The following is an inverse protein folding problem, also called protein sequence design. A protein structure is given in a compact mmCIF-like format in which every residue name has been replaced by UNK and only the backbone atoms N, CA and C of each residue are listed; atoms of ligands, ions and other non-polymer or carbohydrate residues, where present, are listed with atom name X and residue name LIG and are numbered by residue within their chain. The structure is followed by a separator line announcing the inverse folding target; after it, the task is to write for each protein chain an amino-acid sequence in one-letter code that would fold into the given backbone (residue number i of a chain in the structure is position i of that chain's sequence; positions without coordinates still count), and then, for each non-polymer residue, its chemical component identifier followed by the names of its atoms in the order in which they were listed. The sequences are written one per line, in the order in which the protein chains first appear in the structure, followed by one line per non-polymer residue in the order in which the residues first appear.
data_IF_652448247405
#
_entry.id   IF_652448247405
#
_cell.length_a   1.000
_cell.length_b   1.000
_cell.length_c   1.000
_cell.angle_alpha   90.00
_cell.angle_beta   90.00
_cell.angle_gamma   90.00
#
_symmetry.space_group_name_H-M   'P 1'
#
loop_
_entity.id
_entity.type
_entity.pdbx_description
1 polymer ?
#
# COMPACT_ATOMS: atom_id res chain seq x y z
N UNK A 1 -3.16 -20.04 12.85
CA UNK A 1 -1.82 -20.26 12.60
C UNK A 1 -1.80 -18.70 11.91
N UNK A 2 -2.11 -17.42 12.23
CA UNK A 2 -2.39 -16.26 11.23
C UNK A 2 -1.23 -15.09 10.96
N UNK A 3 -0.40 -15.74 11.75
CA UNK A 3 0.78 -14.28 11.32
C UNK A 3 1.96 -14.97 11.00
N UNK A 4 2.24 -15.91 9.52
CA UNK A 4 2.97 -15.99 9.03
C UNK A 4 2.51 -15.28 7.58
N UNK A 5 1.51 -15.16 6.98
CA UNK A 5 0.90 -15.17 5.95
C UNK A 5 0.39 -13.35 5.80
N UNK A 6 0.75 -12.90 6.62
CA UNK A 6 0.36 -11.05 6.94
C UNK A 6 1.60 -10.29 6.67
N UNK A 7 1.92 -10.65 7.10
CA UNK A 7 4.32 -10.20 6.69
C UNK A 7 4.94 -10.08 5.56
N UNK A 8 4.43 -11.07 4.68
CA UNK A 8 4.97 -10.59 3.12
C UNK A 8 4.20 -9.99 2.79
N UNK A 9 2.87 -9.86 2.97
CA UNK A 9 2.29 -8.25 2.52
C UNK A 9 2.37 -7.06 2.47
N UNK A 10 2.21 -6.74 4.39
CA UNK A 10 3.04 -5.74 4.68
C UNK A 10 4.62 -5.53 3.88
N UNK A 11 5.50 -6.11 4.32
CA UNK A 11 7.12 -5.94 3.51
C UNK A 11 6.88 -5.35 2.22
N UNK A 12 5.81 -6.12 1.59
CA UNK A 12 5.38 -5.64 -0.25
C UNK A 12 4.76 -4.19 0.09
N UNK A 13 3.56 -4.01 0.60
CA UNK A 13 3.03 -2.83 0.62
C UNK A 13 3.74 -1.62 1.05
N UNK A 14 4.82 -1.76 2.15
CA UNK A 14 5.93 -0.57 2.61
C UNK A 14 6.84 -0.53 1.38
N UNK A 15 7.41 -1.52 0.98
CA UNK A 15 8.18 -1.74 -0.23
C UNK A 15 7.78 -0.60 -1.82
N UNK A 16 6.46 -0.99 -1.82
CA UNK A 16 5.77 0.12 -2.72
C UNK A 16 5.64 1.54 -2.49
N UNK A 17 5.35 1.64 -1.42
CA UNK A 17 5.30 2.67 -1.13
C UNK A 17 6.49 3.50 -1.19
N UNK A 18 7.68 2.80 -0.29
CA UNK A 18 8.71 3.78 -0.28
C UNK A 18 9.01 4.08 -1.87
N UNK A 19 9.01 2.89 -2.89
CA UNK A 19 9.34 2.55 -4.38
C UNK A 19 8.49 4.24 -4.61
N UNK A 20 7.70 4.34 -4.76
CA UNK A 20 6.85 5.98 -5.32
C UNK A 20 7.27 7.17 -4.55
N UNK A 21 7.34 6.80 -3.47
CA UNK A 21 8.00 7.86 -2.89
C UNK A 21 9.38 8.80 -2.88
N UNK A 22 10.32 7.50 -3.21
CA UNK A 22 11.55 7.97 -3.99
C UNK A 22 11.37 8.13 -5.57
N UNK A 23 10.76 7.81 -6.41
CA UNK A 23 10.44 8.62 -7.88
C UNK A 23 10.81 9.90 -7.68
N UNK A 24 11.53 10.50 -8.29
CA UNK A 24 11.75 12.28 -8.62
C UNK A 24 10.92 12.89 -8.92
N UNK A 25 10.10 12.09 -10.32
CA UNK A 25 9.41 13.06 -11.25
C UNK A 25 8.16 12.65 -10.78
N UNK A 26 7.64 14.01 -10.56
CA UNK A 26 6.12 13.99 -10.14
C UNK A 26 4.68 13.43 -11.10
N UNK A 27 4.82 13.86 -11.66
CA UNK A 27 3.96 13.39 -12.73
C UNK A 27 3.74 11.63 -12.99
N UNK A 28 5.09 10.99 -13.51
CA UNK A 28 5.59 10.08 -13.31
C UNK A 28 4.82 9.29 -11.80
N UNK A 29 5.46 9.32 -10.95
CA UNK A 29 5.22 8.93 -9.52
C UNK A 29 3.58 8.73 -9.43
N UNK A 30 3.01 10.15 -9.36
CA UNK A 30 1.43 9.78 -9.54
C UNK A 30 0.84 9.20 -10.42
N UNK A 31 1.47 8.98 -11.31
CA UNK A 31 0.69 8.06 -12.43
C UNK A 31 1.02 6.52 -12.11
N UNK A 32 2.11 6.51 -11.85
CA UNK A 32 2.57 4.92 -11.10
C UNK A 32 1.57 4.48 -10.08
N UNK A 33 1.23 5.60 -9.14
CA UNK A 33 0.41 5.34 -8.15
C UNK A 33 -1.00 5.32 -8.42
N UNK A 34 -1.24 5.68 -9.69
CA UNK A 34 -2.81 5.86 -10.17
C UNK A 34 -3.36 4.26 -10.72
N UNK A 35 -2.01 4.13 -11.60
CA UNK A 35 -2.46 2.63 -12.13
C UNK A 35 -1.92 1.48 -11.12
N UNK A 36 -0.88 1.27 -10.21
CA UNK A 36 -1.21 0.70 -9.15
C UNK A 36 -2.20 1.05 -8.23
N UNK A 37 -3.40 1.64 -8.10
CA UNK A 37 -4.54 1.99 -7.32
C UNK A 37 -5.31 1.02 -8.18
N UNK A 38 -5.69 1.27 -9.88
CA UNK A 38 -6.28 0.68 -10.56
C UNK A 38 -5.92 -0.80 -10.28
N UNK A 39 -4.82 -1.41 -10.14
CA UNK A 39 -4.43 -2.72 -10.34
C UNK A 39 -5.30 -3.49 -8.79
N UNK A 40 -4.36 -2.84 -7.66
CA UNK A 40 -5.30 -2.85 -6.38
C UNK A 40 -6.79 -3.40 -6.38
N UNK A 41 -7.46 -2.20 -6.83
CA UNK A 41 -8.81 -2.05 -6.84
C UNK A 41 -9.46 -3.85 -7.43
N UNK A 42 -8.56 -3.27 -8.98
CA UNK A 42 -9.19 -5.03 -9.41
C UNK A 42 -8.82 -6.31 -8.81
N UNK A 43 -8.10 -6.46 -7.78
CA UNK A 43 -7.25 -7.53 -6.99
C UNK A 43 -8.67 -7.35 -6.08
N UNK A 44 -8.73 -6.41 -5.28
CA UNK A 44 -9.92 -6.49 -4.50
C UNK A 44 -11.61 -7.00 -5.11
N UNK A 45 -11.72 -6.55 -5.95
CA UNK A 45 -13.29 -6.89 -6.59
C UNK A 45 -12.96 -8.54 -7.26
N UNK A 46 -11.87 -8.68 -7.97
CA UNK A 46 -11.89 -10.59 -8.64
C UNK A 46 -11.89 -11.02 -7.21
N UNK A 47 -11.23 -10.75 -5.83
CA UNK A 47 -11.46 -11.48 -4.90
C UNK A 47 -12.76 -11.52 -4.19
N UNK A 48 -13.84 -10.77 -4.53
CA UNK A 48 -15.31 -10.92 -4.33
C UNK A 48 -16.43 -11.64 -5.12
N UNK A 49 -15.43 -11.34 -6.20
CA UNK A 49 -16.89 -11.94 -7.52
C UNK A 49 -16.25 -13.81 -7.86
N UNK A 50 -14.89 -13.78 -7.73
CA UNK A 50 -14.42 -14.82 -7.83
C UNK A 50 -14.16 -16.08 -6.33
N UNK A 51 -14.78 -16.82 -6.66
CA UNK A 51 -15.16 -18.30 -5.62
C UNK A 51 -14.18 -19.12 -5.67
N UNK A 52 -13.17 -19.03 -6.30
CA UNK A 52 -11.82 -20.06 -6.82
C UNK A 52 -10.29 -19.80 -6.31
N UNK A 53 -9.37 -20.25 -6.22
CA UNK A 53 -8.39 -19.79 -5.74
C UNK A 53 -7.78 -18.78 -7.16
N UNK A 54 -7.24 -17.96 -6.71
CA UNK A 54 -6.23 -17.05 -7.36
C UNK A 54 -4.79 -16.98 -7.29
N UNK A 55 -4.19 -16.62 -8.67
CA UNK A 55 -2.84 -16.58 -8.04
C UNK A 55 -1.92 -18.04 -7.16
N UNK A 56 -2.71 -19.08 -7.44
CA UNK A 56 -2.34 -19.86 -6.29
C UNK A 56 -2.90 -19.79 -4.99
N UNK A 57 -3.84 -19.16 -4.50
CA UNK A 57 -3.85 -18.33 -2.97
C UNK A 57 -5.54 -18.51 -2.91
N UNK A 58 -6.02 -18.53 -1.72
CA UNK A 58 -7.73 -18.25 -1.72
C UNK A 58 -7.80 -16.62 -1.58
N UNK A 59 -9.03 -16.79 -1.44
CA UNK A 59 -9.40 -15.15 -2.59
C UNK A 59 -9.52 -14.54 -0.84
N UNK A 60 -8.91 -14.97 0.34
CA UNK A 60 -8.95 -13.94 1.50
C UNK A 60 -7.82 -13.26 1.23
N UNK A 61 -6.47 -14.44 0.95
CA UNK A 61 -5.31 -13.86 0.79
C UNK A 61 -5.39 -12.74 -0.47
N UNK A 62 -5.75 -12.86 -1.30
CA UNK A 62 -5.91 -11.76 -2.65
C UNK A 62 -6.39 -11.02 -1.97
N UNK A 63 -6.86 -10.56 -1.86
CA UNK A 63 -8.37 -9.41 -0.99
C UNK A 63 -7.36 -8.53 -0.44
N UNK A 64 -6.40 -9.09 1.16
CA UNK A 64 -5.50 -8.77 1.76
C UNK A 64 -4.00 -8.44 1.19
N UNK A 65 -4.07 -8.46 -0.08
CA UNK A 65 -2.63 -8.41 -0.87
C UNK A 65 -3.53 -6.97 -1.59
N UNK A 66 -4.64 -7.03 -2.23
CA UNK A 66 -5.22 -5.78 -2.75
C UNK A 66 -5.24 -4.80 -2.15
N UNK A 67 -5.64 -4.84 -0.33
CA UNK A 67 -5.98 -4.14 0.17
C UNK A 67 -4.84 -3.26 0.50
N UNK A 68 -3.63 -3.79 0.64
CA UNK A 68 -2.45 -3.26 1.27
C UNK A 68 -1.36 -2.34 0.48
N UNK A 69 -2.01 -3.55 -1.50
CA UNK A 69 -1.38 -2.53 -2.35
C UNK A 69 -2.10 -1.06 -2.32
N UNK A 70 -3.58 -0.99 -2.39
CA UNK A 70 -4.28 -0.11 -2.28
C UNK A 70 -4.26 1.01 -1.61
N UNK A 71 -3.90 0.81 -0.38
CA UNK A 71 -3.21 1.78 0.78
C UNK A 71 -1.65 2.68 0.40
N UNK A 72 -1.01 1.85 0.27
CA UNK A 72 0.29 2.09 -0.24
C UNK A 72 0.14 3.20 -1.50
N UNK A 73 -0.12 2.69 -2.79
CA UNK A 73 -0.59 3.22 -3.52
C UNK A 73 -1.38 4.44 -3.74
N UNK A 74 -2.18 4.41 -3.07
CA UNK A 74 -3.17 5.76 -2.83
C UNK A 74 -2.28 6.91 -1.94
N UNK A 75 -1.91 6.20 -0.61
CA UNK A 75 -0.37 7.42 0.14
C UNK A 75 0.51 7.64 -0.79
N UNK A 76 1.05 6.74 -1.64
CA UNK A 76 2.02 7.96 -2.95
C UNK A 76 1.37 8.04 -3.53
N UNK A 77 0.05 8.40 -4.20
CA UNK A 77 -0.61 9.07 -4.98
C UNK A 77 -1.04 10.64 -4.10
N UNK A 78 -1.03 10.59 -3.13
CA UNK A 78 -1.13 11.98 -2.04
C UNK A 78 0.28 12.40 -1.87
N UNK A 79 1.46 11.67 -1.54
CA UNK A 79 2.75 12.21 -1.45
C UNK A 79 3.21 13.21 -2.96
N UNK A 80 2.57 12.15 -4.20
CA UNK A 80 3.07 12.74 -5.31
C UNK A 80 1.94 13.84 -5.82
N UNK A 81 0.97 14.12 -5.07
CA UNK A 81 0.22 15.19 -5.31
C UNK A 81 0.07 16.20 -4.66
N UNK A 82 1.17 16.02 -3.02
CA UNK A 82 1.28 17.41 -2.46
C UNK A 82 2.49 17.62 -1.99
N UNK A 83 3.50 17.03 -3.02
CA UNK A 83 4.64 17.43 -3.32
C UNK A 83 5.54 18.86 -3.67
N UNK A 84 4.47 19.38 -4.29
CA UNK A 84 4.75 20.97 -4.83
C UNK A 84 4.28 22.20 -3.65
N UNK A 85 3.76 21.36 -2.39
CA UNK A 85 4.03 22.98 -1.62
C UNK A 85 4.73 22.12 -0.60
N UNK A 86 5.70 21.64 -0.48
CA UNK A 86 6.80 21.53 0.57
C UNK A 86 7.91 22.18 0.09
N UNK A 87 8.35 23.07 1.28
CA UNK A 87 10.23 23.91 1.00
C UNK A 87 11.04 23.21 1.09
N UNK A 88 10.89 21.77 1.58
CA UNK A 88 12.02 20.68 0.93
C UNK A 88 11.38 19.13 0.84
N UNK A 89 11.75 18.79 -0.18
CA UNK A 89 11.30 17.26 -0.94
C UNK A 89 11.55 16.38 -0.09
N UNK A 90 12.89 16.13 0.38
CA UNK A 90 13.69 14.96 1.17
C UNK A 90 12.75 14.94 2.38
N UNK A 91 12.41 16.14 2.85
CA UNK A 91 11.94 16.15 4.55
C UNK A 91 10.02 16.01 4.17
N UNK A 92 10.12 16.16 3.08
CA UNK A 92 8.34 15.90 3.13
C UNK A 92 8.17 14.33 2.68
N UNK A 93 9.57 13.30 2.04
CA UNK A 93 9.20 11.95 1.50
C UNK A 93 9.45 11.17 3.27
N UNK A 94 10.27 11.95 3.72
CA UNK A 94 10.48 11.17 5.08
C UNK A 94 9.57 11.49 6.48
N UNK A 95 8.04 12.19 5.90
CA UNK A 95 7.29 12.68 6.53
C UNK A 95 6.23 12.00 6.68
N UNK A 96 6.02 11.58 5.34
CA UNK A 96 5.29 10.56 4.45
C UNK A 96 5.24 9.28 4.63
N UNK A 97 6.77 8.73 4.54
CA UNK A 97 7.19 7.40 5.24
C UNK A 97 6.74 7.02 6.58
N UNK A 98 7.40 7.92 7.47
CA UNK A 98 7.41 7.89 8.79
C UNK A 98 5.95 7.71 8.95
N UNK A 99 4.87 8.53 8.72
CA UNK A 99 3.42 8.81 9.03
C UNK A 99 2.50 6.99 8.16
N UNK A 100 3.14 6.67 6.92
CA UNK A 100 3.08 5.37 6.70
C UNK A 100 3.11 3.93 7.73
N UNK A 101 4.39 4.20 8.20
CA UNK A 101 5.11 3.11 8.82
C UNK A 101 4.32 2.99 10.20
N UNK A 102 4.12 4.25 10.89
CA UNK A 102 3.51 4.44 11.80
C UNK A 102 2.25 3.95 11.73
N UNK A 103 1.51 4.55 10.84
CA UNK A 103 -0.23 4.36 10.67
C UNK A 103 -0.25 2.25 10.82
N UNK A 104 0.32 2.33 9.81
CA UNK A 104 0.79 0.45 9.81
C UNK A 104 0.72 -0.65 10.66
N UNK A 105 1.80 0.11 11.58
CA UNK A 105 2.15 -0.53 13.03
C UNK A 105 1.32 -0.25 13.58
N UNK A 106 0.41 0.99 14.10
CA UNK A 106 -0.48 0.98 15.15
C UNK A 106 -2.21 0.45 14.74
N UNK A 107 -1.87 0.41 12.96
CA UNK A 107 -3.22 -0.79 13.04
C UNK A 107 -2.69 -1.96 13.03
N UNK A 108 -1.30 -2.44 13.01
CA UNK A 108 -1.08 -4.14 13.15
C UNK A 108 -1.00 -4.05 14.72
N UNK A 109 -0.79 -3.47 15.89
CA UNK A 109 -0.93 -3.23 17.15
C UNK A 109 -2.42 -3.70 17.79
N UNK A 110 -3.37 -2.75 16.86
CA UNK A 110 -4.90 -2.81 17.05
C UNK A 110 -5.37 -4.08 16.98
N UNK A 111 -4.91 -4.84 15.88
CA UNK A 111 -5.27 -5.82 15.25
C UNK A 111 -4.82 -7.19 16.00
N UNK A 112 -3.63 -6.91 16.60
CA UNK A 112 -2.77 -8.29 17.23
C UNK A 112 -4.16 -7.77 19.05
N UNK A 113 -4.48 -6.77 19.07
CA UNK A 113 -5.18 -6.36 20.33
C UNK A 113 -6.72 -7.27 20.43
N UNK A 114 -7.33 -7.71 19.16
CA UNK A 114 -8.40 -8.65 18.87
C UNK A 114 -8.32 -10.24 18.44
N UNK A 115 -6.81 -10.41 18.75
CA UNK A 115 -6.48 -11.68 18.11
C UNK A 115 -5.94 -12.69 19.67
#
# INVERSE_FOLDING_TARGET
MMGLDAAPIAILSAAVFCGLVFIRDRPFGALIAQIGSAVAAALVFASLIVDAPMLGRDPAWVSALGVALLAATVAGMGYHLYLGRFTSVWAARGVFAALFLVSAAVLGLVILSFI
#
